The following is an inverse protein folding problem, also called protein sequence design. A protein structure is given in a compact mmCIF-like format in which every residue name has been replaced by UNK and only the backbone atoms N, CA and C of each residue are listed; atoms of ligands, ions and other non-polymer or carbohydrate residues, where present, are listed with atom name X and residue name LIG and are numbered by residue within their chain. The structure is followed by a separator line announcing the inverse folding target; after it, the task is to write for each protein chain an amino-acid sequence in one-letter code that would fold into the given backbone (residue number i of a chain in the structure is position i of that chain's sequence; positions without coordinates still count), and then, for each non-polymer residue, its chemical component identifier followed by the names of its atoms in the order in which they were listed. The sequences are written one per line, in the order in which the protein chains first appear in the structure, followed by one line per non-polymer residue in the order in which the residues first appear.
data_IF_367308902006
#
_entry.id   IF_367308902006
#
_cell.length_a   1.000
_cell.length_b   1.000
_cell.length_c   1.000
_cell.angle_alpha   90.00
_cell.angle_beta   90.00
_cell.angle_gamma   90.00
#
_symmetry.space_group_name_H-M   'P 1'
#
loop_
_entity.id
_entity.type
_entity.pdbx_description
1 polymer ?
#
# COMPACT_ATOMS: atom_id res chain seq x y z
N UNK A 1 8.63 12.29 -9.18
CA UNK A 1 7.45 12.54 -8.02
C UNK A 1 6.32 12.20 -9.21
N UNK A 2 5.47 11.19 -8.73
CA UNK A 2 4.42 10.27 -9.87
C UNK A 2 3.13 11.31 -9.29
N UNK A 3 2.10 11.42 -10.17
CA UNK A 3 1.14 11.86 -10.32
C UNK A 3 0.85 13.28 -10.51
N UNK A 4 2.03 14.01 -10.67
CA UNK A 4 1.36 15.51 -11.18
C UNK A 4 2.11 15.65 -12.72
N UNK A 5 1.67 16.55 -13.72
CA UNK A 5 1.65 17.08 -14.95
C UNK A 5 2.15 18.41 -14.50
N UNK A 6 3.25 18.97 -15.22
CA UNK A 6 4.21 18.11 -15.99
C UNK A 6 5.16 17.55 -14.81
N UNK A 7 5.93 16.95 -15.23
CA UNK A 7 6.84 15.52 -14.47
C UNK A 7 7.69 16.78 -13.42
N UNK A 8 7.94 16.58 -12.28
CA UNK A 8 8.65 16.89 -11.23
C UNK A 8 9.22 15.74 -10.30
N UNK A 9 10.71 16.32 -10.62
CA UNK A 9 11.80 15.68 -10.15
C UNK A 9 12.27 15.92 -8.61
N UNK A 10 11.92 15.25 -7.87
CA UNK A 10 12.19 14.89 -6.27
C UNK A 10 13.80 15.92 -6.39
N UNK A 11 13.79 16.65 -5.25
CA UNK A 11 14.84 17.54 -5.14
C UNK A 11 15.49 17.21 -3.71
N UNK A 12 14.56 17.36 -2.50
CA UNK A 12 14.68 16.75 -0.92
C UNK A 12 14.09 15.69 -0.45
N UNK A 13 13.81 15.07 0.40
CA UNK A 13 13.14 14.54 0.75
C UNK A 13 12.88 14.33 2.48
N UNK A 14 11.35 14.82 2.55
CA UNK A 14 11.10 15.29 3.78
C UNK A 14 10.40 14.30 5.10
N UNK A 15 10.72 13.07 4.13
CA UNK A 15 10.42 11.69 5.21
C UNK A 15 10.53 10.52 4.71
N UNK A 16 10.32 9.44 5.49
CA UNK A 16 10.92 8.00 4.74
C UNK A 16 9.27 7.85 3.47
N UNK A 17 9.85 7.30 2.49
CA UNK A 17 9.09 6.17 1.98
C UNK A 17 9.11 4.80 2.09
N UNK A 18 7.92 4.90 2.11
CA UNK A 18 7.70 3.18 2.99
C UNK A 18 7.40 2.16 2.61
N UNK A 19 7.52 1.21 2.81
CA UNK A 19 6.88 -0.36 2.65
C UNK A 19 6.22 -1.04 4.10
N UNK A 20 5.48 -1.14 4.08
CA UNK A 20 4.59 -1.98 5.07
C UNK A 20 3.62 -3.31 4.42
N UNK A 21 4.06 -4.08 5.29
CA UNK A 21 3.46 -5.65 5.10
C UNK A 21 2.51 -6.37 6.15
N UNK A 22 1.42 -6.47 6.08
CA UNK A 22 0.59 -7.71 7.17
C UNK A 22 0.31 -8.72 6.85
N UNK A 23 0.82 -9.88 7.30
CA UNK A 23 0.57 -11.31 6.87
C UNK A 23 -0.44 -11.92 7.78
N UNK A 24 -1.31 -12.34 7.31
CA UNK A 24 -2.74 -13.28 8.35
C UNK A 24 -3.21 -14.26 7.69
N UNK A 25 -3.75 -14.91 8.27
CA UNK A 25 -3.86 -16.64 8.27
C UNK A 25 -2.99 -17.61 8.49
N UNK A 26 -3.47 -19.07 8.17
CA UNK A 26 -2.52 -19.80 8.13
C UNK A 26 -1.61 -20.24 6.82
N UNK A 27 -0.84 -21.56 6.74
CA UNK A 27 -0.54 -21.95 5.04
C UNK A 27 -1.14 -21.90 4.51
N UNK A 28 -2.33 -22.23 4.61
CA UNK A 28 -3.58 -23.02 4.17
C UNK A 28 -4.07 -22.06 3.43
N UNK A 29 -4.57 -20.86 3.80
CA UNK A 29 -5.59 -20.33 3.89
C UNK A 29 -5.49 -18.01 3.75
N UNK A 30 -3.46 -18.51 4.01
CA UNK A 30 -3.39 -17.20 4.35
C UNK A 30 -3.28 -16.06 3.27
N UNK A 31 -3.04 -15.03 3.42
CA UNK A 31 -3.00 -13.54 2.50
C UNK A 31 -1.82 -12.66 2.89
N UNK A 32 -1.49 -11.92 1.96
CA UNK A 32 -0.76 -11.07 2.69
C UNK A 32 -0.76 -9.31 1.97
N UNK A 33 -1.22 -8.41 3.25
CA UNK A 33 -1.18 -7.04 1.99
C UNK A 33 -0.06 -6.41 2.25
N UNK A 34 0.22 -5.61 0.80
CA UNK A 34 1.53 -4.85 1.13
C UNK A 34 1.06 -3.35 0.67
N UNK A 35 1.41 -2.41 1.45
CA UNK A 35 1.37 -1.01 1.21
C UNK A 35 2.59 -0.06 0.69
N UNK A 36 2.76 -0.03 -0.46
CA UNK A 36 3.73 0.85 -0.58
C UNK A 36 3.57 2.43 -0.80
N UNK A 37 4.52 3.45 -0.40
CA UNK A 37 4.50 4.70 -0.52
C UNK A 37 5.07 4.79 -2.41
N UNK A 38 3.76 5.17 -2.95
CA UNK A 38 3.89 5.68 -4.37
C UNK A 38 2.54 6.27 -4.94
N UNK A 39 2.12 6.63 -5.77
CA UNK A 39 0.80 7.04 -6.15
C UNK A 39 0.62 5.82 -7.17
N UNK A 40 0.96 5.26 -7.71
CA UNK A 40 0.65 4.01 -9.24
C UNK A 40 1.96 3.02 -9.02
N UNK A 41 1.32 1.91 -9.17
CA UNK A 41 1.94 0.89 -9.68
C UNK A 41 1.34 -0.04 -10.86
N UNK A 42 2.10 -0.50 -12.40
CA UNK A 42 1.61 -1.08 -13.28
C UNK A 42 1.15 -2.45 -12.54
N UNK A 43 -0.79 -3.13 -13.06
CA UNK A 43 -0.78 -4.03 -13.17
C UNK A 43 0.54 -5.82 -13.14
N UNK A 44 0.90 -5.11 -14.30
CA UNK A 44 2.34 -6.57 -14.82
C UNK A 44 3.22 -6.20 -13.26
N UNK A 45 3.44 -5.02 -12.64
CA UNK A 45 4.89 -4.62 -11.69
C UNK A 45 4.10 -5.46 -10.46
N UNK A 46 2.89 -4.86 -10.43
CA UNK A 46 2.44 -5.67 -8.84
C UNK A 46 2.05 -6.97 -9.12
N UNK A 47 1.98 -7.69 -10.55
CA UNK A 47 1.97 -9.26 -10.64
C UNK A 47 3.34 -9.58 -10.26
N UNK A 48 4.53 -9.16 -10.89
CA UNK A 48 5.97 -9.47 -10.59
C UNK A 48 6.19 -9.52 -8.77
N UNK A 49 5.89 -8.61 -8.44
CA UNK A 49 6.03 -8.65 -7.24
C UNK A 49 5.22 -9.45 -6.11
N UNK A 50 3.96 -9.92 -6.60
CA UNK A 50 3.34 -10.93 -5.96
C UNK A 50 3.81 -12.32 -6.17
N UNK A 51 4.45 -12.17 -8.08
CA UNK A 51 4.92 -13.43 -7.70
C UNK A 51 6.46 -13.82 -7.01
N UNK A 52 6.95 -12.61 -7.19
CA UNK A 52 8.53 -13.04 -6.44
C UNK A 52 8.01 -13.54 -4.72
N UNK A 53 7.20 -12.64 -4.23
CA UNK A 53 6.78 -13.28 -2.78
C UNK A 53 6.49 -14.35 -2.98
N UNK A 54 5.06 -15.08 -3.69
CA UNK A 54 4.99 -16.30 -3.61
C UNK A 54 5.74 -17.27 -3.66
N UNK A 55 7.09 -17.22 -4.18
CA UNK A 55 8.52 -18.28 -4.70
C UNK A 55 8.60 -17.80 -3.44
N UNK A 56 9.00 -16.81 -2.48
CA UNK A 56 9.81 -16.66 -1.60
C UNK A 56 9.08 -17.16 0.21
N UNK A 57 7.47 -17.42 -0.35
CA UNK A 57 6.89 -17.73 1.02
C UNK A 57 6.00 -19.18 0.83
N UNK A 58 5.89 -19.88 -0.20
CA UNK A 58 5.51 -20.76 -0.64
C UNK A 58 3.62 -20.21 -0.74
N UNK A 59 3.38 -19.06 -0.85
CA UNK A 59 1.67 -17.97 -0.81
C UNK A 59 1.73 -18.61 -2.25
N UNK A 60 0.09 -18.59 -3.14
CA UNK A 60 -0.53 -18.28 -4.22
C UNK A 60 -0.36 -16.81 -4.10
N UNK A 61 0.24 -16.42 -5.08
CA UNK A 61 0.12 -14.69 -5.65
C UNK A 61 -1.13 -14.20 -5.83
N UNK A 62 -2.24 -14.85 -5.95
CA UNK A 62 -3.20 -14.24 -6.18
C UNK A 62 -3.96 -14.26 -4.29
N UNK A 63 -3.16 -14.09 -3.54
CA UNK A 63 -3.42 -14.09 -2.01
C UNK A 63 -2.23 -13.04 -1.60
N UNK A 64 -1.72 -12.07 -2.26
CA UNK A 64 -1.13 -11.12 -1.89
C UNK A 64 -1.26 -9.75 -2.89
N UNK A 65 -1.82 -8.75 -2.01
CA UNK A 65 -2.29 -7.69 -2.38
C UNK A 65 -1.37 -6.75 -2.64
N UNK A 66 -0.71 -5.89 -3.32
CA UNK A 66 0.00 -4.89 -3.97
C UNK A 66 -1.19 -3.64 -4.06
N UNK A 67 -0.91 -2.72 -2.63
CA UNK A 67 -1.56 -1.67 -2.45
C UNK A 67 -0.92 -0.05 -2.54
N UNK A 68 -0.98 0.63 -2.90
CA UNK A 68 0.16 2.16 -3.08
C UNK A 68 -1.10 3.13 -1.89
N UNK A 69 -0.28 3.48 -1.82
CA UNK A 69 -0.69 4.66 -0.48
C UNK A 69 -1.37 5.81 -1.51
N UNK A 70 -1.21 5.90 -2.85
CA UNK A 70 -1.73 6.72 -4.05
C UNK A 70 -1.24 8.42 -3.46
N UNK A 71 0.38 8.31 -3.07
CA UNK A 71 1.20 9.99 -2.94
C UNK A 71 1.21 10.14 -3.72
N UNK A 72 1.15 11.29 -4.34
CA UNK A 72 1.91 12.38 -5.22
C UNK A 72 2.97 12.95 -4.68
N UNK A 73 4.06 12.39 -3.98
CA UNK A 73 5.09 13.16 -3.42
C UNK A 73 5.91 11.47 -3.25
N UNK A 74 5.87 10.50 -3.92
CA UNK A 74 6.46 9.13 -3.86
C UNK A 74 7.34 8.95 -5.31
N UNK A 75 8.36 7.95 -5.61
CA UNK A 75 8.58 7.94 -6.61
C UNK A 75 7.71 7.14 -7.51
N UNK A 76 8.39 7.65 -8.65
CA UNK A 76 7.58 6.83 -10.18
C UNK A 76 8.09 5.56 -10.35
N UNK A 77 6.92 4.54 -10.06
CA UNK A 77 7.42 3.35 -10.20
C UNK A 77 6.31 3.14 -11.48
N UNK A 78 5.69 3.82 -11.67
CA UNK A 78 4.76 3.29 -13.05
C UNK A 78 5.58 3.80 -14.30
N UNK A 79 6.27 4.66 -13.93
CA UNK A 79 7.33 5.31 -15.43
C UNK A 79 6.12 6.48 -16.29
N UNK A 80 5.06 6.91 -15.79
CA UNK A 80 4.15 7.66 -16.45
C UNK A 80 4.74 9.41 -16.50
N UNK A 81 5.35 9.49 -15.10
CA UNK A 81 5.93 11.12 -14.77
C UNK A 81 7.27 11.24 -14.84
N UNK A 82 8.29 10.05 -15.89
CA UNK A 82 9.47 10.23 -16.00
C UNK A 82 10.32 8.89 -15.50
N UNK A 83 9.62 8.55 -14.49
CA UNK A 83 10.17 7.39 -13.80
C UNK A 83 10.96 6.99 -12.90
N UNK A 84 11.82 6.31 -12.35
CA UNK A 84 13.13 6.19 -11.68
C UNK A 84 13.88 5.72 -12.09
N UNK A 85 15.66 5.63 -12.04
CA UNK A 85 16.59 4.80 -12.33
C UNK A 85 16.34 3.37 -12.29
N UNK A 86 16.27 2.01 -13.30
CA UNK A 86 16.38 1.08 -13.02
C UNK A 86 17.17 0.41 -11.61
N UNK A 87 18.12 1.00 -11.44
CA UNK A 87 18.68 0.39 -9.86
C UNK A 87 17.83 1.09 -8.20
N UNK A 88 17.48 1.94 -8.65
CA UNK A 88 16.03 2.57 -7.40
C UNK A 88 14.35 1.35 -7.52
N UNK A 89 14.49 1.41 -8.82
CA UNK A 89 13.20 0.37 -9.37
C UNK A 89 13.30 -0.89 -8.90
N UNK A 90 14.54 -1.50 -8.77
CA UNK A 90 14.85 -2.91 -8.32
C UNK A 90 15.15 -2.94 -6.52
N UNK A 91 15.62 -2.18 -6.44
CA UNK A 91 15.90 -1.42 -4.76
C UNK A 91 14.75 -1.58 -4.37
N UNK A 92 13.77 -0.91 -4.74
CA UNK A 92 11.96 -1.02 -4.02
C UNK A 92 11.43 -2.29 -4.03
N UNK A 93 11.47 -2.39 -5.45
CA UNK A 93 11.13 -4.03 -5.53
C UNK A 93 11.81 -5.09 -4.67
N UNK A 94 13.06 -5.08 -4.02
CA UNK A 94 13.42 -6.11 -3.18
C UNK A 94 13.15 -5.73 -2.08
N UNK A 95 13.12 -4.42 -1.63
CA UNK A 95 11.96 -4.04 -0.28
C UNK A 95 10.74 -4.24 -0.12
N UNK A 96 9.83 -4.46 -1.07
CA UNK A 96 8.56 -4.67 -1.30
C UNK A 96 8.60 -6.28 -0.99
N UNK A 97 9.33 -6.82 -1.68
CA UNK A 97 9.52 -8.47 -1.71
C UNK A 97 9.70 -8.68 0.26
N UNK A 98 11.13 -8.58 0.44
CA UNK A 98 11.98 -8.54 1.71
C UNK A 98 10.87 -8.03 3.01
N UNK A 99 9.55 -7.44 2.50
CA UNK A 99 8.79 -6.84 3.81
C UNK A 99 8.10 -7.53 3.93
N UNK A 100 7.52 -7.94 2.87
CA UNK A 100 6.08 -9.17 2.62
C UNK A 100 6.80 -10.22 3.21
N UNK A 101 7.75 -10.92 2.49
CA UNK A 101 8.51 -12.19 3.36
C UNK A 101 8.65 -12.42 4.66
N UNK A 102 9.42 -11.29 5.68
CA UNK A 102 9.44 -10.57 6.71
C UNK A 102 7.86 -10.66 7.69
N UNK A 103 7.09 -10.33 7.12
CA UNK A 103 5.78 -9.95 7.70
C UNK A 103 5.53 -11.89 7.72
N UNK A 104 5.10 -12.63 6.72
CA UNK A 104 5.01 -13.68 6.08
C UNK A 104 5.68 -14.63 7.31
N UNK A 105 7.26 -14.83 7.50
CA UNK A 105 7.76 -15.62 8.22
C UNK A 105 7.52 -15.14 9.76
N UNK A 106 6.74 -14.01 10.49
CA UNK A 106 7.01 -13.52 11.63
C UNK A 106 5.55 -13.17 12.02
N UNK A 107 4.58 -14.29 11.46
CA UNK A 107 3.34 -14.17 12.01
C UNK A 107 3.26 -15.20 13.21
N UNK A 108 1.83 -14.80 13.75
CA UNK A 108 1.76 -14.71 16.01
C UNK A 108 0.60 -14.87 15.51
N UNK A 109 -0.14 -15.71 16.63
CA UNK A 109 -0.94 -15.81 16.95
C UNK A 109 -1.92 -14.45 17.26
N UNK A 110 -2.88 -14.15 16.64
CA UNK A 110 -3.54 -12.92 17.06
C UNK A 110 -5.03 -12.97 16.73
N UNK A 111 -6.05 -12.34 16.46
CA UNK A 111 -7.50 -12.64 16.88
C UNK A 111 -7.53 -10.85 15.73
N UNK A 112 -8.07 -11.17 14.54
CA UNK A 112 -8.47 -10.15 13.63
C UNK A 112 -9.66 -9.29 14.29
N UNK A 113 -10.00 -7.91 14.07
CA UNK A 113 -11.66 -7.18 14.10
C UNK A 113 -11.49 -6.19 13.31
N UNK A 114 -12.85 -6.21 13.11
CA UNK A 114 -13.39 -5.07 12.29
C UNK A 114 -14.28 -4.39 12.18
N UNK A 115 -14.08 -3.23 11.61
CA UNK A 115 -14.91 -2.06 12.07
C UNK A 115 -15.14 -0.75 10.99
N UNK A 116 -15.70 0.00 11.25
CA UNK A 116 -15.86 1.16 10.28
C UNK A 116 -16.15 2.68 11.45
N UNK A 117 -15.62 3.79 11.21
CA UNK A 117 -15.08 4.70 11.62
C UNK A 117 -15.66 5.60 10.55
N UNK A 118 -16.16 6.44 11.29
CA UNK A 118 -16.61 8.32 10.69
C UNK A 118 -15.45 9.10 10.59
N UNK A 119 -15.16 9.69 9.43
CA UNK A 119 -14.29 10.94 9.28
C UNK A 119 -14.80 11.71 8.58
N UNK A 120 -14.17 13.25 8.97
CA UNK A 120 -14.27 14.49 8.11
C UNK A 120 -13.29 14.79 7.19
N UNK A 121 -12.57 13.76 6.35
CA UNK A 121 -11.55 14.03 5.69
C UNK A 121 -11.69 14.13 4.90
N UNK A 122 -10.93 15.38 4.26
CA UNK A 122 -11.50 15.20 2.19
C UNK A 122 -12.49 15.95 1.81
N UNK A 123 -12.34 16.09 0.72
CA UNK A 123 -13.99 17.13 -0.05
C UNK A 123 -14.53 16.69 -1.23
N UNK A 124 -15.07 16.66 -1.67
CA UNK A 124 -15.70 16.49 -3.06
C UNK A 124 -15.24 17.41 -3.89
N UNK A 125 -14.35 17.15 -4.66
CA UNK A 125 -13.67 17.63 -5.81
C UNK A 125 -13.72 18.33 -6.85
N UNK A 126 -15.25 17.04 -7.21
CA UNK A 126 -15.95 17.55 -8.37
C UNK A 126 -17.93 17.90 -7.99
N UNK A 127 -17.58 18.47 -6.93
CA UNK A 127 -19.29 18.68 -6.36
C UNK A 127 -20.27 19.90 -7.69
N UNK A 128 -19.56 20.66 -8.03
CA UNK A 128 -19.75 21.50 -9.17
C UNK A 128 -20.53 20.78 -10.75
N UNK A 129 -19.92 19.22 -10.54
CA UNK A 129 -19.93 18.59 -11.99
C UNK A 129 -20.61 17.43 -11.65
N UNK A 130 -21.72 17.43 -10.81
CA UNK A 130 -22.74 16.54 -9.86
C UNK A 130 -22.15 15.12 -9.53
N UNK A 131 -20.98 15.32 -8.13
CA UNK A 131 -20.86 14.66 -7.51
C UNK A 131 -21.43 14.39 -6.16
N UNK A 132 -22.17 13.26 -6.02
CA UNK A 132 -23.22 13.45 -5.24
C UNK A 132 -22.77 13.13 -3.99
N UNK A 133 -21.73 12.65 -3.61
CA UNK A 133 -20.94 12.63 -2.47
C UNK A 133 -19.32 12.22 -2.45
N UNK A 134 -18.87 11.66 -1.10
CA UNK A 134 -17.69 11.38 -0.83
C UNK A 134 -17.90 10.30 0.31
N UNK A 135 -17.02 9.33 0.67
CA UNK A 135 -17.32 7.92 1.42
C UNK A 135 -16.99 9.36 3.09
N UNK A 136 -17.59 8.54 3.76
CA UNK A 136 -16.90 9.60 4.69
C UNK A 136 -16.92 7.95 5.98
N UNK A 137 -16.86 7.04 5.44
CA UNK A 137 -16.41 5.64 6.46
C UNK A 137 -14.88 5.05 6.36
N UNK A 138 -14.75 5.05 7.48
CA UNK A 138 -13.10 4.49 7.26
C UNK A 138 -13.11 2.75 7.15
N UNK A 139 -13.06 1.89 6.72
CA UNK A 139 -12.37 0.21 7.36
C UNK A 139 -11.09 0.25 8.06
N UNK A 140 -11.92 -0.19 8.79
CA UNK A 140 -10.74 -0.65 10.10
C UNK A 140 -10.75 -2.21 10.46
N UNK A 141 -9.01 -2.68 9.65
CA UNK A 141 -9.29 -3.92 10.57
C UNK A 141 -7.66 -3.82 11.23
N UNK A 142 -7.91 -4.72 12.55
CA UNK A 142 -6.91 -4.47 13.39
C UNK A 142 -6.59 -6.07 14.04
N UNK A 143 -5.32 -6.39 14.33
CA UNK A 143 -5.25 -7.41 14.32
C UNK A 143 -4.45 -7.38 15.78
N UNK A 144 -4.74 -8.17 17.03
CA UNK A 144 -4.33 -8.17 18.45
C UNK A 144 -3.87 -9.08 18.83
N UNK A 145 -2.72 -9.20 19.45
CA UNK A 145 -2.71 -10.62 20.60
C UNK A 145 -3.57 -9.95 21.69
N UNK A 146 -3.23 -10.77 22.52
CA UNK A 146 -3.87 -10.25 23.82
C UNK A 146 -3.33 -9.36 24.83
N UNK A 147 -2.10 -8.57 24.59
CA UNK A 147 -1.31 -7.67 25.23
C UNK A 147 -1.68 -6.52 24.28
N UNK A 148 -1.74 -6.30 23.31
CA UNK A 148 -1.05 -5.11 22.35
C UNK A 148 -2.46 -5.39 20.86
N UNK A 149 -2.36 -4.30 20.14
CA UNK A 149 -2.50 -4.78 18.66
C UNK A 149 -1.63 -4.49 18.02
N UNK A 150 -0.72 -5.34 17.03
CA UNK A 150 0.07 -5.94 16.44
C UNK A 150 0.09 -5.45 15.00
N UNK A 151 -0.72 -5.16 14.13
CA UNK A 151 -1.27 -4.28 12.88
C UNK A 151 -2.66 -3.50 12.84
N UNK A 152 -2.61 -2.63 11.91
CA UNK A 152 -3.63 -1.91 11.91
C UNK A 152 -3.41 -1.55 10.19
N UNK A 153 -4.87 -2.31 9.55
CA UNK A 153 -5.34 -1.51 8.28
C UNK A 153 -5.98 -0.48 8.27
N UNK A 154 -6.23 0.59 7.59
CA UNK A 154 -7.10 1.82 7.63
C UNK A 154 -7.64 1.92 5.91
N UNK A 155 -8.65 1.71 5.47
CA UNK A 155 -8.62 1.95 3.97
C UNK A 155 -9.91 3.18 4.00
N UNK A 156 -9.33 4.31 3.26
CA UNK A 156 -10.29 6.09 3.39
C UNK A 156 -9.98 6.06 1.87
N UNK A 157 -11.63 6.75 1.57
CA UNK A 157 -11.19 7.02 0.19
C UNK A 157 -10.84 8.42 0.41
N UNK A 158 -9.63 8.92 0.29
CA UNK A 158 -9.01 10.06 0.14
C UNK A 158 -7.53 9.73 -0.90
N UNK A 159 -7.77 10.99 -1.49
CA UNK A 159 -6.06 11.41 -2.74
C UNK A 159 -5.05 11.85 -2.10
N UNK A 160 -4.00 11.44 -1.90
CA UNK A 160 -2.63 11.67 -1.50
C UNK A 160 -2.05 12.43 -2.10
N UNK A 161 -2.45 13.93 -1.36
CA UNK A 161 -1.94 14.88 -1.99
C UNK A 161 -1.34 15.91 -1.46
N UNK A 162 -1.66 15.93 0.17
CA UNK A 162 -0.59 16.65 0.66
C UNK A 162 0.73 16.08 1.10
N UNK A 163 1.56 17.07 1.48
CA UNK A 163 3.03 16.88 1.50
C UNK A 163 3.40 17.04 2.68
#
# INVERSE_FOLDING_TARGET
MSGYAPTRYARTQSGPIQVRAIATGSDRDGMIFVSADTCLVSPRTAGDWAGRIGRETGLNPGRVFIITTHTHSGPDLCGLFGGVPPAYFRFFRDTVVRTAVAAWRNRAPASLYAGISQHALGIARRASRGQQGMETGAVVLQWKTRERVIATLVNIGCHGVVY
#
